data_IF_588446189312
#
_entry.id   IF_588446189312
#
_cell.length_a   1.000
_cell.length_b   1.000
_cell.length_c   1.000
_cell.angle_alpha   90.00
_cell.angle_beta   90.00
_cell.angle_gamma   90.00
#
_symmetry.space_group_name_H-M   'P 1'
#
loop_
_entity.id
_entity.type
_entity.pdbx_description
1 polymer ?
#
# COMPACT_ATOMS: atom_id res chain seq x y z
N UNK A 1 36.08 -4.58 -4.44
CA UNK A 1 35.62 -4.17 -6.09
C UNK A 1 33.80 -3.53 -5.38
N UNK A 2 34.36 -2.37 -6.07
CA UNK A 2 32.57 -1.36 -6.47
C UNK A 2 31.77 -2.13 -7.20
N UNK A 3 31.92 -2.59 -7.90
CA UNK A 3 30.55 -3.41 -8.89
C UNK A 3 30.89 -4.76 -8.85
N UNK A 4 29.45 -5.99 -9.38
CA UNK A 4 29.47 -6.89 -9.61
C UNK A 4 28.66 -7.08 -11.04
N UNK A 5 29.57 -7.60 -11.58
CA UNK A 5 29.05 -8.08 -13.55
C UNK A 5 28.47 -9.85 -13.45
N UNK A 6 27.48 -9.51 -13.28
CA UNK A 6 26.61 -10.80 -13.70
C UNK A 6 25.52 -10.71 -15.04
N UNK A 7 26.06 -9.77 -15.72
CA UNK A 7 24.95 -9.72 -16.84
C UNK A 7 24.87 -11.13 -17.61
N UNK A 8 25.70 -11.57 -17.57
CA UNK A 8 25.44 -13.15 -18.44
C UNK A 8 24.67 -14.28 -17.99
N UNK A 9 24.24 -13.89 -16.37
CA UNK A 9 23.64 -14.83 -15.94
C UNK A 9 22.02 -14.77 -16.09
N UNK A 10 21.37 -15.83 -16.69
CA UNK A 10 19.55 -15.79 -16.94
C UNK A 10 18.57 -16.13 -16.37
N UNK A 11 19.29 -17.25 -15.29
CA UNK A 11 18.25 -17.82 -14.34
C UNK A 11 18.90 -18.36 -13.33
N UNK A 12 18.27 -18.11 -11.90
CA UNK A 12 18.81 -19.22 -10.67
C UNK A 12 17.93 -19.78 -10.26
N UNK A 13 18.57 -20.83 -9.91
CA UNK A 13 17.49 -21.94 -9.70
C UNK A 13 16.65 -22.25 -8.27
N UNK A 14 17.62 -21.34 -7.43
CA UNK A 14 17.35 -21.20 -5.79
C UNK A 14 17.57 -19.74 -5.43
N UNK A 15 18.23 -19.10 -4.77
CA UNK A 15 18.30 -18.07 -3.87
C UNK A 15 19.44 -17.34 -4.45
N UNK A 16 18.91 -15.90 -4.90
CA UNK A 16 19.93 -14.65 -4.86
C UNK A 16 20.02 -13.67 -3.91
N UNK A 17 21.33 -13.87 -3.08
CA UNK A 17 21.55 -13.06 -1.89
C UNK A 17 23.02 -11.99 -1.84
N UNK A 18 22.58 -10.88 -1.84
CA UNK A 18 23.95 -9.73 -1.88
C UNK A 18 23.46 -8.52 -0.74
N UNK A 19 24.55 -9.28 0.34
CA UNK A 19 24.60 -8.49 1.33
C UNK A 19 25.68 -8.17 2.23
N UNK A 20 25.58 -6.95 2.92
CA UNK A 20 26.57 -6.54 3.66
C UNK A 20 28.18 -6.52 2.94
N UNK A 21 27.39 -5.75 1.49
CA UNK A 21 29.02 -4.84 0.96
C UNK A 21 29.22 -3.88 1.08
N UNK A 22 29.36 -2.58 2.17
CA UNK A 22 29.04 -1.28 2.18
C UNK A 22 29.86 -0.90 0.72
N UNK A 23 30.95 -0.85 0.21
CA UNK A 23 31.44 -0.51 -0.90
C UNK A 23 31.14 -1.01 -2.19
N UNK A 24 30.12 -1.62 -2.21
CA UNK A 24 29.55 -2.22 -3.20
C UNK A 24 28.43 -1.03 -4.11
N UNK A 25 29.14 -0.36 -5.16
CA UNK A 25 28.07 0.63 -5.54
C UNK A 25 27.26 0.24 -7.10
N UNK A 26 27.66 -1.01 -7.44
CA UNK A 26 26.70 -1.64 -8.58
C UNK A 26 26.21 -3.14 -8.84
N UNK A 27 25.33 -3.49 -9.35
CA UNK A 27 25.37 -4.71 -9.22
C UNK A 27 24.44 -5.11 -10.73
N UNK A 28 25.34 -6.02 -11.45
CA UNK A 28 24.47 -5.80 -13.25
C UNK A 28 23.79 -7.52 -12.90
N UNK A 29 22.94 -7.32 -13.27
CA UNK A 29 21.73 -8.49 -13.12
C UNK A 29 20.64 -8.34 -14.47
N UNK A 30 20.98 -7.15 -15.27
CA UNK A 30 20.30 -7.00 -16.33
C UNK A 30 19.59 -8.32 -16.95
N UNK A 31 19.87 -9.15 -17.08
CA UNK A 31 19.52 -10.40 -18.27
C UNK A 31 19.12 -11.62 -17.40
N UNK A 32 19.10 -11.19 -16.02
CA UNK A 32 18.34 -12.05 -14.87
C UNK A 32 16.76 -11.83 -15.21
N UNK A 33 15.87 -13.43 -15.57
CA UNK A 33 14.92 -13.75 -16.04
C UNK A 33 13.79 -14.20 -15.10
N UNK A 34 14.34 -14.88 -14.47
CA UNK A 34 13.57 -15.89 -13.44
C UNK A 34 14.50 -16.51 -12.09
N UNK A 35 14.31 -16.27 -10.95
CA UNK A 35 14.42 -17.15 -9.80
C UNK A 35 13.38 -17.84 -8.93
N UNK A 36 13.95 -18.98 -8.78
CA UNK A 36 13.15 -20.43 -8.28
C UNK A 36 13.20 -20.14 -6.95
N UNK A 37 13.68 -19.55 -6.18
CA UNK A 37 13.56 -19.07 -4.81
C UNK A 37 13.25 -17.91 -4.30
N UNK A 38 14.35 -17.31 -3.75
CA UNK A 38 13.81 -15.84 -3.20
C UNK A 38 15.29 -14.55 -3.33
N UNK A 39 14.75 -13.61 -3.77
CA UNK A 39 16.07 -12.53 -4.07
C UNK A 39 15.96 -11.52 -2.28
N UNK A 40 17.54 -11.69 -2.17
CA UNK A 40 17.54 -10.69 -1.19
C UNK A 40 18.67 -10.14 -1.56
N UNK A 41 18.76 -8.50 -1.13
CA UNK A 41 19.65 -7.57 -1.71
C UNK A 41 19.35 -6.41 -0.60
N UNK A 42 20.53 -6.27 0.85
CA UNK A 42 20.57 -5.87 2.05
C UNK A 42 21.74 -5.19 2.15
N UNK A 43 21.88 -4.19 3.35
CA UNK A 43 22.99 -3.47 3.84
C UNK A 43 23.88 -3.41 3.32
N UNK A 44 23.32 -3.18 1.60
CA UNK A 44 24.87 -2.42 0.78
C UNK A 44 24.83 -0.96 0.65
N UNK A 45 25.36 -0.50 1.32
CA UNK A 45 25.43 0.98 1.86
C UNK A 45 25.85 2.05 0.83
N UNK A 46 26.62 1.50 -0.22
CA UNK A 46 26.85 2.38 -1.43
C UNK A 46 26.20 2.22 -2.93
N UNK A 47 25.30 1.00 -2.42
CA UNK A 47 24.88 0.62 -3.67
C UNK A 47 24.01 1.71 -4.36
N UNK A 48 23.80 2.29 -5.78
CA UNK A 48 23.62 3.01 -6.19
C UNK A 48 21.95 2.97 -6.98
N UNK A 49 22.19 1.88 -7.74
CA UNK A 49 21.21 0.96 -8.13
C UNK A 49 21.33 -0.30 -8.64
N UNK A 50 19.82 -1.08 -8.69
CA UNK A 50 19.48 -2.25 -9.22
C UNK A 50 18.54 -2.25 -10.68
N UNK A 51 19.42 -2.69 -11.46
CA UNK A 51 18.65 -3.16 -12.77
C UNK A 51 17.97 -4.75 -13.03
N UNK A 52 16.87 -4.89 -12.97
CA UNK A 52 16.01 -6.36 -12.96
C UNK A 52 14.89 -6.28 -14.04
N UNK A 53 14.93 -5.13 -15.14
CA UNK A 53 13.91 -4.96 -15.90
C UNK A 53 14.01 -6.57 -16.62
N UNK A 54 14.60 -7.66 -16.86
CA UNK A 54 14.65 -9.03 -17.22
C UNK A 54 13.60 -10.01 -16.60
N UNK A 55 13.86 -9.23 -15.24
CA UNK A 55 13.06 -10.42 -14.17
C UNK A 55 11.59 -10.22 -14.07
N UNK A 56 11.11 -11.49 -14.70
CA UNK A 56 9.76 -11.38 -14.91
C UNK A 56 9.02 -12.28 -13.68
N UNK A 57 9.70 -13.29 -12.83
CA UNK A 57 9.38 -13.73 -11.37
C UNK A 57 10.26 -14.31 -10.52
N UNK A 58 9.40 -14.23 -9.63
CA UNK A 58 10.17 -15.11 -8.27
C UNK A 58 9.59 -15.80 -7.72
N UNK A 59 9.29 -17.01 -7.62
CA UNK A 59 8.83 -17.97 -6.74
C UNK A 59 8.13 -18.40 -5.02
N UNK A 60 8.92 -17.22 -4.86
CA UNK A 60 9.47 -17.14 -3.52
C UNK A 60 9.47 -15.35 -3.11
N UNK A 61 10.33 -15.17 -1.94
CA UNK A 61 10.32 -13.67 -1.31
C UNK A 61 11.20 -12.80 -2.49
N UNK A 62 11.04 -11.27 -2.49
CA UNK A 62 11.53 -10.44 -2.79
C UNK A 62 11.87 -9.24 -1.73
N UNK A 63 13.49 -9.34 -1.37
CA UNK A 63 13.01 -8.19 -0.20
C UNK A 63 14.75 -7.59 -0.77
N UNK A 64 14.73 -6.07 -0.37
CA UNK A 64 15.58 -5.19 -0.88
C UNK A 64 15.46 -4.04 0.39
N UNK A 65 16.54 -4.05 0.94
CA UNK A 65 16.26 -3.17 2.39
C UNK A 65 18.03 -2.70 3.21
N UNK A 66 17.60 -1.53 3.70
CA UNK A 66 18.86 -0.73 3.90
C UNK A 66 20.07 -0.99 3.27
N UNK A 67 19.34 0.05 1.74
CA UNK A 67 20.58 0.41 0.86
C UNK A 67 20.48 1.56 0.75
N UNK A 68 20.90 2.23 1.26
CA UNK A 68 20.72 4.18 1.72
C UNK A 68 20.73 5.11 1.01
N UNK A 69 21.94 4.48 0.03
CA UNK A 69 22.15 5.44 -1.27
C UNK A 69 21.60 4.63 -2.78
N UNK A 70 20.80 3.77 -2.41
CA UNK A 70 19.85 2.99 -3.40
C UNK A 70 19.05 4.01 -3.68
N UNK A 71 19.24 4.90 -5.59
CA UNK A 71 18.61 5.57 -6.06
C UNK A 71 17.25 5.10 -6.84
N UNK A 72 17.51 3.70 -7.21
CA UNK A 72 16.86 3.58 -8.28
C UNK A 72 16.58 1.75 -8.59
N UNK A 73 15.56 1.69 -8.81
CA UNK A 73 15.30 -0.42 -9.15
C UNK A 73 14.21 -0.31 -10.04
N UNK A 74 14.58 -1.02 -10.97
CA UNK A 74 14.16 -1.43 -12.41
C UNK A 74 13.41 -2.58 -12.10
N UNK A 75 11.76 -2.70 -12.27
CA UNK A 75 11.41 -3.80 -12.22
C UNK A 75 10.45 -3.85 -13.01
N UNK A 76 10.87 -3.29 -14.46
CA UNK A 76 9.37 -3.08 -15.11
C UNK A 76 9.03 -4.13 -15.81
N UNK A 77 9.96 -5.58 -15.66
CA UNK A 77 9.64 -6.71 -16.23
C UNK A 77 8.67 -7.74 -15.13
N UNK A 78 8.76 -7.33 -14.05
CA UNK A 78 8.44 -8.19 -12.60
C UNK A 78 7.06 -8.00 -13.13
N UNK A 79 6.06 -9.58 -12.80
CA UNK A 79 4.65 -9.80 -13.70
C UNK A 79 4.15 -10.58 -12.69
N UNK A 80 4.75 -11.37 -11.35
CA UNK A 80 4.15 -12.49 -10.39
C UNK A 80 5.53 -12.31 -9.74
N UNK A 81 4.66 -12.45 -8.86
CA UNK A 81 5.37 -12.87 -7.17
C UNK A 81 5.01 -14.19 -6.33
N UNK A 82 5.77 -15.20 -6.38
CA UNK A 82 4.98 -16.77 -5.46
C UNK A 82 4.89 -16.69 -3.98
N UNK A 83 5.37 -15.09 -3.42
CA UNK A 83 5.39 -15.02 -2.19
C UNK A 83 5.26 -13.03 -1.69
N UNK A 84 5.76 -12.59 -0.51
CA UNK A 84 5.99 -11.36 -0.46
C UNK A 84 6.92 -10.64 -1.34
N UNK A 85 6.33 -9.89 -1.35
CA UNK A 85 7.34 -8.59 -1.64
C UNK A 85 7.97 -7.74 -0.48
N UNK A 86 9.03 -7.05 -0.32
CA UNK A 86 9.43 -5.96 0.20
C UNK A 86 10.79 -5.38 0.07
N UNK A 87 9.91 -3.98 0.24
CA UNK A 87 10.80 -2.86 -0.09
C UNK A 87 11.24 -1.86 1.66
N UNK A 88 12.61 -2.04 1.74
CA UNK A 88 12.21 -1.14 3.20
C UNK A 88 13.98 -0.64 4.11
N UNK A 89 13.98 0.37 4.30
CA UNK A 89 14.35 1.38 4.67
C UNK A 89 15.76 1.73 3.56
N UNK A 90 14.85 1.75 2.41
CA UNK A 90 15.87 2.49 1.06
C UNK A 90 15.66 3.95 0.85
N UNK A 91 16.45 5.03 1.44
CA UNK A 91 16.43 6.10 1.85
C UNK A 91 16.21 7.00 0.86
N UNK A 92 17.10 6.46 -0.36
CA UNK A 92 17.19 7.39 -1.67
C UNK A 92 16.47 7.20 -2.60
N UNK A 93 15.18 6.02 -2.66
CA UNK A 93 14.47 5.68 -3.91
C UNK A 93 13.94 6.19 -3.61
N UNK A 94 13.23 7.38 -4.95
CA UNK A 94 12.45 8.71 -5.00
C UNK A 94 10.96 7.84 -5.74
N UNK A 95 11.21 6.36 -6.50
CA UNK A 95 9.84 6.08 -7.25
C UNK A 95 9.87 4.43 -7.17
N UNK A 96 8.85 3.96 -7.04
CA UNK A 96 8.88 2.65 -7.02
C UNK A 96 7.44 2.27 -8.62
N UNK A 97 8.02 2.01 -9.65
CA UNK A 97 6.89 1.99 -10.60
C UNK A 97 7.17 0.40 -11.07
N UNK A 98 6.37 -0.67 -11.00
CA UNK A 98 6.05 -1.79 -11.76
C UNK A 98 4.96 -1.67 -12.31
N UNK A 99 5.22 -1.86 -13.16
CA UNK A 99 4.12 -1.78 -14.65
C UNK A 99 3.32 -2.58 -14.98
N UNK A 100 4.21 -3.74 -14.54
CA UNK A 100 3.61 -5.31 -15.62
C UNK A 100 3.34 -6.07 -13.86
N UNK A 101 3.49 -5.90 -13.02
CA UNK A 101 3.23 -6.47 -11.56
C UNK A 101 1.72 -6.91 -11.89
N UNK A 102 0.90 -8.03 -11.63
CA UNK A 102 0.19 -8.29 -12.05
C UNK A 102 -0.62 -9.37 -10.26
N UNK A 103 0.29 -10.11 -9.87
CA UNK A 103 0.01 -10.99 -8.48
C UNK A 103 1.03 -10.84 -7.66
N UNK A 104 0.93 -10.79 -6.20
CA UNK A 104 1.91 -10.69 -4.95
C UNK A 104 0.97 -11.76 -4.15
N UNK A 105 1.49 -13.14 -4.09
CA UNK A 105 0.85 -14.51 -3.83
C UNK A 105 1.19 -14.17 -2.14
N UNK A 106 1.90 -13.37 -1.42
CA UNK A 106 1.70 -12.98 -0.01
C UNK A 106 1.24 -11.60 -0.04
N UNK A 107 1.92 -10.75 0.72
CA UNK A 107 2.27 -9.20 1.41
C UNK A 107 3.05 -8.64 0.88
N UNK A 108 2.00 -7.28 0.84
CA UNK A 108 3.14 -6.03 -0.35
C UNK A 108 3.43 -5.10 0.84
N UNK A 109 4.78 -5.15 0.56
CA UNK A 109 5.06 -4.69 1.89
C UNK A 109 6.11 -3.08 1.74
N UNK A 110 6.16 -2.02 1.46
CA UNK A 110 7.10 -0.91 1.34
C UNK A 110 7.12 0.46 2.20
N UNK A 111 8.32 0.06 3.31
CA UNK A 111 7.78 0.85 4.61
C UNK A 111 9.54 1.44 4.77
N UNK A 112 9.48 2.48 5.15
CA UNK A 112 10.33 3.43 6.03
C UNK A 112 11.45 4.18 5.14
N UNK A 113 10.93 4.08 3.38
CA UNK A 113 11.69 4.67 1.98
C UNK A 113 11.43 6.01 2.30
N UNK A 114 12.01 7.20 3.09
CA UNK A 114 12.11 8.42 3.56
C UNK A 114 12.17 9.38 2.07
N UNK A 115 12.43 9.19 0.87
CA UNK A 115 12.30 9.79 0.11
C UNK A 115 11.56 9.25 -1.13
N UNK A 116 11.04 8.27 -0.87
CA UNK A 116 9.73 7.90 -1.96
C UNK A 116 8.73 8.57 -1.81
N UNK A 117 8.59 9.17 -3.25
CA UNK A 117 7.59 9.98 -3.59
C UNK A 117 6.45 9.59 -4.21
N UNK A 118 6.34 8.33 -4.95
CA UNK A 118 5.25 7.70 -5.64
C UNK A 118 5.48 5.83 -5.37
N UNK A 119 4.45 5.65 -5.82
CA UNK A 119 3.92 3.85 -5.76
C UNK A 119 3.24 3.56 -6.76
N UNK A 120 3.78 3.04 -7.61
CA UNK A 120 2.80 3.05 -9.29
C UNK A 120 3.01 1.94 -9.63
N UNK A 121 1.02 0.73 -9.06
CA UNK A 121 1.17 -0.10 -9.87
C UNK A 121 0.06 -0.99 -10.64
N UNK A 122 -0.15 -0.08 -11.79
CA UNK A 122 -0.93 0.11 -13.06
C UNK A 122 -1.73 -1.12 -13.22
N UNK A 123 -0.90 -2.00 -13.06
CA UNK A 123 -1.27 -3.57 -13.87
C UNK A 123 -1.79 -4.50 -12.64
N UNK A 124 -1.48 -4.60 -10.93
CA UNK A 124 -1.96 -5.02 -9.82
C UNK A 124 -3.43 -5.24 -9.80
N UNK A 125 -4.11 -7.03 -9.84
CA UNK A 125 -5.14 -7.59 -9.69
C UNK A 125 -5.10 -7.85 -8.16
N UNK A 126 -4.27 -8.63 -7.74
CA UNK A 126 -4.33 -9.28 -6.57
C UNK A 126 -3.24 -9.25 -5.61
N UNK A 127 -3.40 -8.89 -4.47
CA UNK A 127 -2.41 -8.92 -3.43
C UNK A 127 -3.18 -10.49 -1.90
N UNK A 128 -2.86 -11.54 -2.51
CA UNK A 128 -2.97 -12.87 -1.64
C UNK A 128 -3.04 -12.70 0.20
N UNK A 129 -2.67 -11.53 0.17
CA UNK A 129 -2.35 -11.30 1.71
C UNK A 129 -2.56 -9.70 1.94
N UNK A 130 -1.71 -9.04 2.55
CA UNK A 130 -2.05 -7.97 3.16
C UNK A 130 -1.13 -6.74 2.52
N UNK A 131 -1.43 -5.90 1.85
CA UNK A 131 -0.61 -4.57 1.98
C UNK A 131 -0.47 -3.98 3.02
N UNK A 132 0.70 -3.46 3.11
CA UNK A 132 1.52 -2.40 3.91
C UNK A 132 2.14 -1.45 3.44
N UNK A 133 1.49 0.04 3.73
CA UNK A 133 2.58 1.15 3.26
C UNK A 133 2.85 1.75 4.46
N UNK A 134 3.69 1.96 4.67
CA UNK A 134 4.13 2.65 5.74
C UNK A 134 5.69 3.53 6.44
N UNK A 135 5.04 5.01 6.41
CA UNK A 135 6.29 5.55 7.13
C UNK A 135 7.61 6.15 6.04
N UNK A 136 6.68 6.49 5.30
CA UNK A 136 7.27 7.00 3.78
C UNK A 136 7.25 8.32 3.80
N UNK A 137 7.96 9.54 4.63
CA UNK A 137 7.67 10.63 4.97
C UNK A 137 7.35 11.38 3.84
N UNK A 138 8.37 11.19 2.44
CA UNK A 138 8.10 12.03 1.51
C UNK A 138 6.96 11.42 -0.21
N UNK A 139 5.85 10.31 0.64
CA UNK A 139 5.29 9.62 -0.31
C UNK A 139 3.95 10.16 -0.88
N UNK A 140 3.78 10.72 -1.58
CA UNK A 140 2.79 11.82 -2.32
C UNK A 140 1.61 10.84 -3.06
N UNK A 141 1.93 9.93 -3.66
CA UNK A 141 0.73 9.39 -4.49
C UNK A 141 1.01 7.77 -4.51
N UNK A 142 -0.38 7.13 -3.91
CA UNK A 142 -0.48 5.81 -4.23
C UNK A 142 -1.42 5.21 -5.16
N UNK A 143 -0.71 4.82 -6.51
CA UNK A 143 -1.86 4.28 -7.28
C UNK A 143 -1.63 2.84 -7.55
N UNK A 144 -2.88 2.19 -7.43
CA UNK A 144 -3.20 0.62 -8.23
C UNK A 144 -4.61 0.40 -8.35
N UNK A 145 -4.86 1.21 -9.35
CA UNK A 145 -6.37 1.54 -10.05
C UNK A 145 -7.11 0.14 -10.00
N UNK A 146 -6.23 -0.91 -10.32
CA UNK A 146 -6.60 -2.30 -10.57
C UNK A 146 -7.19 -3.17 -10.07
N UNK A 147 -6.54 -2.96 -9.18
CA UNK A 147 -6.03 -3.37 -7.77
C UNK A 147 -8.24 -4.21 -7.13
N UNK A 148 -8.08 -5.66 -7.24
CA UNK A 148 -9.73 -6.21 -7.02
C UNK A 148 -10.27 -6.67 -5.60
N UNK A 149 -8.53 -7.29 -5.18
CA UNK A 149 -8.54 -8.45 -3.51
C UNK A 149 -7.51 -8.30 -3.06
N UNK A 150 -7.62 -7.76 -1.56
CA UNK A 150 -6.46 -8.13 -0.67
C UNK A 150 -6.89 -9.02 0.35
N UNK A 151 -6.92 -10.48 0.35
CA UNK A 151 -6.47 -11.41 0.73
C UNK A 151 -6.27 -11.28 2.46
N UNK A 152 -5.81 -10.16 2.60
CA UNK A 152 -5.42 -9.68 4.35
C UNK A 152 -5.89 -7.98 4.77
N UNK A 153 -4.98 -7.11 4.89
CA UNK A 153 -5.60 -6.01 5.65
C UNK A 153 -5.00 -5.07 4.27
N UNK A 154 -5.74 -3.97 4.22
CA UNK A 154 -4.99 -2.79 3.60
C UNK A 154 -4.66 -2.01 4.52
N UNK A 155 -3.27 -1.55 4.89
CA UNK A 155 -2.97 -0.48 5.69
C UNK A 155 -2.00 0.88 4.91
N UNK A 156 -2.35 1.53 5.02
CA UNK A 156 -1.23 2.65 4.58
C UNK A 156 -1.82 3.89 5.93
N UNK A 157 -0.29 4.18 6.39
CA UNK A 157 0.08 4.87 7.39
C UNK A 157 1.21 5.39 7.57
N UNK A 158 1.54 6.61 8.22
CA UNK A 158 2.29 7.46 8.74
C UNK A 158 2.77 7.70 7.37
N UNK A 159 2.29 8.18 6.63
CA UNK A 159 3.08 8.60 5.54
C UNK A 159 2.25 10.36 5.18
N UNK A 160 3.20 10.83 5.96
CA UNK A 160 2.93 12.35 6.35
C UNK A 160 2.51 13.11 5.16
N UNK A 161 3.16 13.16 3.84
CA UNK A 161 3.27 13.97 3.14
C UNK A 161 2.47 13.58 1.84
N UNK A 162 1.50 12.21 1.84
CA UNK A 162 0.83 11.92 1.14
C UNK A 162 -0.85 11.91 0.88
N UNK A 163 -0.72 12.75 -0.41
CA UNK A 163 -1.88 13.18 -0.93
C UNK A 163 -3.24 12.69 -1.48
N UNK A 164 -2.56 11.40 -2.18
CA UNK A 164 -3.82 10.53 -2.76
C UNK A 164 -3.27 9.13 -2.83
N UNK A 165 -4.41 8.41 -2.49
CA UNK A 165 -5.09 7.22 -2.50
C UNK A 165 -5.69 6.70 -3.47
N UNK A 166 -5.44 5.71 -4.62
CA UNK A 166 -5.96 5.16 -5.54
C UNK A 166 -6.18 3.49 -5.48
N UNK A 167 -7.44 3.40 -4.74
CA UNK A 167 -7.79 1.87 -5.37
C UNK A 167 -8.66 1.82 -5.62
N UNK A 168 -9.19 2.47 -6.62
CA UNK A 168 -10.87 2.69 -7.20
C UNK A 168 -11.16 1.15 -7.51
N UNK A 169 -10.78 0.27 -7.97
CA UNK A 169 -10.84 -0.47 -8.69
C UNK A 169 -10.98 -1.98 -7.84
N UNK A 170 -10.87 -1.87 -6.27
CA UNK A 170 -10.81 -2.69 -4.91
C UNK A 170 -12.21 -2.96 -4.92
N UNK A 171 -12.70 -4.10 -4.63
CA UNK A 171 -13.58 -4.84 -4.34
C UNK A 171 -13.97 -5.36 -3.13
N UNK A 172 -12.96 -6.04 -2.46
CA UNK A 172 -13.04 -6.81 -1.56
C UNK A 172 -11.58 -6.37 -0.66
N UNK A 173 -11.62 -6.77 0.78
CA UNK A 173 -10.80 -6.58 1.48
C UNK A 173 -10.94 -7.61 2.84
N UNK A 174 -10.14 -8.34 2.88
CA UNK A 174 -10.77 -9.87 3.28
C UNK A 174 -10.55 -9.43 5.43
N UNK A 175 -9.37 -8.28 5.41
CA UNK A 175 -8.83 -7.80 6.86
C UNK A 175 -9.39 -7.03 7.00
N UNK A 176 -8.45 -5.58 7.05
CA UNK A 176 -9.24 -4.26 7.74
C UNK A 176 -8.55 -3.51 7.20
N UNK A 177 -9.61 -2.15 6.67
CA UNK A 177 -9.03 -0.76 5.69
C UNK A 177 -8.82 -0.15 7.05
N UNK A 178 -7.53 0.05 6.86
CA UNK A 178 -6.55 1.09 7.91
C UNK A 178 -5.68 2.28 7.34
N UNK A 179 -6.20 3.40 7.47
CA UNK A 179 -5.87 4.89 6.58
C UNK A 179 -5.67 5.64 7.79
N UNK A 180 -4.62 5.62 8.42
CA UNK A 180 -4.06 6.87 9.94
C UNK A 180 -2.62 7.54 9.77
N UNK A 181 -2.84 8.92 9.93
CA UNK A 181 -1.74 9.27 10.09
C UNK A 181 -1.01 9.92 8.88
N UNK A 182 -1.48 10.45 7.72
CA UNK A 182 -1.55 10.18 6.48
C UNK A 182 -1.85 12.08 6.45
N UNK A 183 -1.05 13.17 7.14
CA UNK A 183 -1.49 14.15 7.60
C UNK A 183 -2.00 15.14 6.29
N UNK A 184 -1.59 15.12 5.39
CA UNK A 184 -1.72 15.74 3.99
C UNK A 184 -2.17 14.81 2.89
N UNK A 185 -3.22 13.72 3.75
CA UNK A 185 -3.82 13.44 2.50
C UNK A 185 -5.80 13.98 2.11
N UNK A 186 -5.84 14.19 0.86
CA UNK A 186 -7.03 15.04 0.91
C UNK A 186 -7.96 14.22 0.23
N UNK A 187 -7.49 12.69 -0.56
CA UNK A 187 -8.53 12.27 -1.23
C UNK A 187 -8.56 10.63 -1.40
N UNK A 188 -9.09 9.81 -1.11
CA UNK A 188 -9.00 8.72 -0.62
C UNK A 188 -10.27 7.83 -1.71
N UNK A 189 -9.71 6.91 -3.17
CA UNK A 189 -10.96 6.63 -4.03
C UNK A 189 -10.74 5.17 -3.48
N UNK A 190 -12.26 4.66 -3.01
CA UNK A 190 -12.46 3.05 -3.07
C UNK A 190 -13.76 2.78 -3.77
N UNK A 191 -14.16 3.55 -4.77
CA UNK A 191 -15.17 3.80 -5.22
C UNK A 191 -16.06 2.32 -5.57
N UNK A 192 -15.31 1.33 -5.90
CA UNK A 192 -15.49 0.06 -6.31
C UNK A 192 -15.76 -1.24 -4.79
N UNK A 193 -15.21 -0.71 -3.58
CA UNK A 193 -15.32 -1.19 -2.54
C UNK A 193 -16.19 -1.83 -2.28
N UNK A 194 -17.20 -3.01 -1.89
CA UNK A 194 -18.22 -3.62 -1.42
C UNK A 194 -17.93 -3.88 0.26
N UNK A 195 -16.85 -4.87 -0.31
CA UNK A 195 -16.86 -5.88 1.44
C UNK A 195 -15.56 -5.42 2.34
N UNK A 196 -15.72 -5.52 3.39
CA UNK A 196 -14.53 -5.91 4.66
C UNK A 196 -15.19 -6.30 5.33
N UNK A 197 -13.86 -7.55 5.53
CA UNK A 197 -14.75 -8.88 6.49
C UNK A 197 -13.57 -8.55 7.95
N UNK A 198 -13.36 -7.31 8.11
CA UNK A 198 -13.00 -6.79 9.45
C UNK A 198 -13.15 -5.04 9.84
N UNK A 199 -12.70 -4.41 10.06
CA UNK A 199 -12.80 -3.07 10.20
C UNK A 199 -12.32 -2.20 9.55
N UNK A 200 -13.40 -0.73 9.53
CA UNK A 200 -12.83 0.28 8.59
C UNK A 200 -12.51 1.05 9.75
N UNK A 201 -10.86 1.71 9.69
CA UNK A 201 -10.13 2.78 10.54
C UNK A 201 -9.84 4.20 9.91
N UNK A 202 -10.39 5.14 9.75
CA UNK A 202 -10.01 6.14 8.94
C UNK A 202 -9.83 7.15 9.62
N UNK A 203 -7.71 7.55 10.30
CA UNK A 203 -8.02 8.34 11.66
C UNK A 203 -6.84 8.97 11.59
N UNK A 204 -6.55 9.98 11.83
CA UNK A 204 -5.55 11.50 12.02
C UNK A 204 -5.30 11.66 10.46
N UNK A 205 -5.95 11.60 9.66
CA UNK A 205 -5.96 12.24 8.33
C UNK A 205 -6.36 13.55 8.18
N UNK A 206 -5.83 14.70 8.61
CA UNK A 206 -6.18 15.52 9.29
C UNK A 206 -6.78 16.91 7.52
N UNK A 207 -5.70 16.40 6.74
CA UNK A 207 -6.12 17.17 5.18
C UNK A 207 -7.48 16.49 4.42
N UNK A 208 -7.67 15.37 4.84
CA UNK A 208 -8.51 14.18 4.15
C UNK A 208 -9.93 15.40 4.12
N UNK A 209 -10.39 15.50 2.73
CA UNK A 209 -11.78 16.05 2.11
C UNK A 209 -12.49 15.13 1.60
N UNK A 210 -12.56 14.27 1.29
CA UNK A 210 -13.13 13.00 0.87
C UNK A 210 -12.19 11.33 0.41
N UNK A 211 -13.23 10.13 0.61
CA UNK A 211 -13.59 9.69 0.84
C UNK A 211 -14.55 8.42 -0.33
N UNK A 212 -14.11 7.80 -0.91
CA UNK A 212 -15.33 7.74 -2.06
C UNK A 212 -15.09 5.86 -1.05
N UNK A 213 -16.50 5.39 -0.59
CA UNK A 213 -17.20 4.38 -0.15
C UNK A 213 -18.24 4.14 -0.58
N UNK A 214 -18.39 4.28 -1.97
CA UNK A 214 -20.22 4.61 -2.25
C UNK A 214 -20.14 3.37 -2.73
N UNK A 215 -19.55 2.09 -3.20
CA UNK A 215 -20.15 0.76 -3.28
C UNK A 215 -20.28 -0.21 -1.94
N UNK A 216 -19.87 0.05 -0.93
CA UNK A 216 -19.25 -0.35 0.63
C UNK A 216 -20.82 -1.03 1.15
N UNK A 217 -21.20 -1.99 0.98
CA UNK A 217 -22.63 -2.54 1.44
C UNK A 217 -22.08 -3.58 2.95
N UNK A 218 -21.19 -3.52 2.95
CA UNK A 218 -21.01 -4.63 4.45
C UNK A 218 -19.86 -4.61 5.17
N UNK A 219 -19.76 -4.36 6.52
CA UNK A 219 -18.76 -4.44 7.25
C UNK A 219 -18.66 -5.35 8.26
N UNK A 220 -18.22 -6.48 8.66
CA UNK A 220 -18.28 -7.64 9.69
C UNK A 220 -17.70 -7.01 10.75
N UNK A 221 -16.60 -6.18 10.57
CA UNK A 221 -16.39 -4.90 11.78
C UNK A 221 -16.96 -4.12 12.80
N UNK A 222 -15.77 -3.05 13.13
CA UNK A 222 -16.64 -1.79 13.45
C UNK A 222 -16.31 -0.94 12.14
N UNK A 223 -17.13 0.27 11.99
CA UNK A 223 -16.50 1.56 11.27
C UNK A 223 -16.08 2.53 12.18
N UNK A 224 -14.93 3.39 11.60
CA UNK A 224 -14.54 4.30 12.66
C UNK A 224 -13.82 5.06 11.82
N UNK A 225 -14.36 6.36 12.04
CA UNK A 225 -13.62 7.91 11.45
C UNK A 225 -13.56 9.17 12.59
N UNK A 226 -12.25 9.09 13.15
CA UNK A 226 -11.98 10.41 14.02
C UNK A 226 -10.63 10.97 13.56
N UNK A 227 -10.81 12.01 14.05
CA UNK A 227 -9.74 12.86 14.19
C UNK A 227 -9.35 13.25 12.69
N UNK A 228 -10.51 13.60 11.69
CA UNK A 228 -9.96 13.89 10.52
C UNK A 228 -10.66 15.18 10.03
N UNK A 229 -10.17 16.15 10.77
CA UNK A 229 -10.62 17.68 10.15
C UNK A 229 -11.55 18.46 9.38
N UNK A 230 -10.75 17.70 8.15
CA UNK A 230 -11.11 18.59 6.87
C UNK A 230 -12.03 17.54 5.99
N UNK A 231 -12.69 16.64 7.11
CA UNK A 231 -13.27 15.91 6.30
C UNK A 231 -14.63 16.40 5.79
N UNK A 232 -15.09 16.62 4.81
CA UNK A 232 -16.53 17.48 4.37
C UNK A 232 -18.35 16.40 4.28
N UNK A 233 -17.92 15.26 4.12
CA UNK A 233 -19.13 14.59 4.02
C UNK A 233 -18.31 12.92 4.23
N UNK A 234 -19.34 12.21 5.09
CA UNK A 234 -19.22 10.20 4.56
C UNK A 234 -20.76 9.79 4.16
N UNK A 235 -20.59 9.61 3.24
CA UNK A 235 -21.66 8.48 2.24
C UNK A 235 -20.96 7.39 1.74
N UNK A 236 -21.89 6.83 2.29
CA UNK A 236 -22.28 5.24 2.47
C UNK A 236 -23.17 4.99 2.01
N UNK A 237 -23.93 5.03 0.78
CA UNK A 237 -25.15 5.07 0.35
C UNK A 237 -25.75 3.27 0.18
N UNK A 238 -24.77 2.65 -0.01
CA UNK A 238 -24.66 1.23 -0.32
C UNK A 238 -25.36 0.51 0.93
N UNK A 239 -24.29 1.07 2.25
CA UNK A 239 -23.93 0.21 3.41
C UNK A 239 -25.41 -0.12 3.91
N UNK A 240 -25.46 -1.67 4.12
CA UNK A 240 -26.96 -2.18 4.92
C UNK A 240 -26.37 -2.99 6.01
N UNK A 241 -25.36 -2.69 6.64
CA UNK A 241 -24.74 -3.57 7.60
C UNK A 241 -23.61 -3.59 8.49
N UNK A 242 -23.56 -3.43 9.50
CA UNK A 242 -21.59 -3.10 9.82
C UNK A 242 -22.42 -4.14 11.34
N UNK A 243 -21.71 -5.22 11.26
CA UNK A 243 -21.58 -6.27 12.43
C UNK A 243 -21.41 -5.69 14.04
N UNK A 244 -20.57 -4.89 13.96
CA UNK A 244 -20.18 -4.60 15.29
C UNK A 244 -20.28 -2.95 15.56
N UNK A 245 -19.86 -1.54 15.84
CA UNK A 245 -19.95 -0.66 16.22
C UNK A 245 -19.60 0.72 14.94
N UNK A 246 -20.45 1.43 15.32
CA UNK A 246 -19.46 2.85 14.20
C UNK A 246 -19.99 4.36 15.15
N UNK A 247 -18.48 4.69 14.72
CA UNK A 247 -17.83 5.48 15.50
C UNK A 247 -17.54 6.45 14.57
N UNK A 248 -18.12 7.61 14.74
CA UNK A 248 -18.08 9.20 14.11
C UNK A 248 -17.47 10.15 14.95
N UNK A 249 -16.30 10.87 15.28
CA UNK A 249 -16.35 11.75 16.10
C UNK A 249 -14.85 12.49 15.97
N UNK A 250 -14.90 13.98 16.40
CA UNK A 250 -13.55 14.59 15.90
C UNK A 250 -12.84 14.99 14.69
N UNK A 251 -14.44 15.11 13.57
CA UNK A 251 -14.07 15.47 12.43
C UNK A 251 -15.19 16.46 12.48
N UNK A 252 -14.08 17.97 12.48
CA UNK A 252 -15.27 19.27 12.80
C UNK A 252 -15.27 19.78 11.44
N UNK A 253 -15.01 19.71 10.10
CA UNK A 253 -15.90 19.64 9.05
C UNK A 253 -16.58 19.47 8.68
N UNK A 254 -16.75 18.07 8.76
CA UNK A 254 -18.03 17.26 8.47
C UNK A 254 -19.48 17.72 8.93
N UNK A 255 -20.19 17.89 7.46
CA UNK A 255 -21.60 18.93 7.44
C UNK A 255 -22.79 17.79 7.09
N UNK A 256 -22.26 16.49 6.86
CA UNK A 256 -23.43 15.37 6.08
C UNK A 256 -22.57 14.24 6.42
N UNK A 257 -23.34 13.18 6.99
CA UNK A 257 -23.39 11.69 7.48
C UNK A 257 -24.66 11.03 6.96
N UNK A 258 -24.61 10.09 5.82
CA UNK A 258 -25.26 9.63 5.07
C UNK A 258 -24.94 8.30 5.30
N UNK A 259 -25.85 7.31 5.22
CA UNK A 259 -25.70 5.68 5.00
C UNK A 259 -27.74 5.28 5.41
N UNK A 260 -28.32 5.63 4.33
CA UNK A 260 -29.31 5.76 4.15
C UNK A 260 -30.18 4.10 3.97
N UNK A 261 -29.58 3.01 3.61
CA UNK A 261 -29.64 1.64 3.57
C UNK A 261 -29.59 1.15 4.78
N UNK A 262 -28.82 1.83 5.77
CA UNK A 262 -28.04 0.69 7.01
C UNK A 262 -29.13 0.33 8.27
N UNK A 263 -29.60 -0.99 7.83
CA UNK A 263 -30.74 -1.32 8.59
C UNK A 263 -30.22 -1.69 10.38
N UNK A 264 -29.01 -2.23 9.99
CA UNK A 264 -28.35 -2.77 11.44
C UNK A 264 -26.88 -2.50 11.80
N UNK A 265 -27.42 -2.34 13.06
CA UNK A 265 -25.99 -2.43 13.95
C UNK A 265 -25.62 -3.06 14.91
N UNK A 266 -24.23 -4.17 14.97
CA UNK A 266 -24.04 -5.30 16.12
C UNK A 266 -23.98 -4.87 17.56
N UNK A 267 -23.23 -3.66 17.73
CA UNK A 267 -23.06 -2.73 18.92
C UNK A 267 -23.65 -1.32 18.84
N UNK A 268 -22.45 -0.54 19.38
CA UNK A 268 -23.03 1.24 19.76
C UNK A 268 -22.86 1.81 18.48
N UNK A 269 -23.77 2.69 18.73
CA UNK A 269 -23.76 4.01 17.31
C UNK A 269 -23.23 5.32 18.15
N UNK A 270 -22.18 6.10 18.09
CA UNK A 270 -21.54 6.54 18.30
C UNK A 270 -21.16 8.16 17.47
N UNK A 271 -21.74 9.25 18.09
CA UNK A 271 -21.69 10.01 16.36
C UNK A 271 -21.41 11.49 18.01
N UNK A 272 -20.49 11.99 17.90
CA UNK A 272 -19.76 13.15 18.82
C UNK A 272 -18.63 13.97 18.47
N UNK A 273 -18.41 15.03 18.62
CA UNK A 273 -17.34 15.75 18.65
C UNK A 273 -17.22 16.47 17.18
N UNK A 274 -18.13 16.48 16.27
CA UNK A 274 -18.44 16.95 14.92
C UNK A 274 -18.71 18.14 14.38
N UNK A 275 -18.57 19.52 15.15
CA UNK A 275 -18.39 20.69 15.13
C UNK A 275 -19.37 21.05 14.44
N UNK A 276 -19.38 20.91 12.57
CA UNK A 276 -20.30 21.69 11.61
C UNK A 276 -21.13 20.32 11.64
N UNK A 277 -21.68 19.52 12.09
CA UNK A 277 -22.14 18.48 11.98
C UNK A 277 -23.92 19.09 12.27
N UNK A 278 -24.78 19.04 11.45
CA UNK A 278 -26.22 19.84 12.08
C UNK A 278 -27.20 19.22 11.67
#
# INVERSE_FOLDING_TARGET
TTSIDLSGVVSVGDEVHIHNNDSLESVDLSSLSTIGGHLQINSNADLLSIDLAALSTIDEHFSISSNDKLETINLSGLSNMGESFEINSNNSIENLEMPSLVEVGSSFNVNYNSSLETVQLPALIEISNSLNIEGNNSLEEISMPLLEETGGSFYVRENYNLVTIDASGLTTIAGQLYVSQNEELEDAFFGALAEINSSVNVQYNYALKGIDLSSLAEVKGSVEFYDNDDLLALDMPALTEVDSSFYIYGNDSITSLSAPLLTSLGSSLTIRDNSDLT
#
